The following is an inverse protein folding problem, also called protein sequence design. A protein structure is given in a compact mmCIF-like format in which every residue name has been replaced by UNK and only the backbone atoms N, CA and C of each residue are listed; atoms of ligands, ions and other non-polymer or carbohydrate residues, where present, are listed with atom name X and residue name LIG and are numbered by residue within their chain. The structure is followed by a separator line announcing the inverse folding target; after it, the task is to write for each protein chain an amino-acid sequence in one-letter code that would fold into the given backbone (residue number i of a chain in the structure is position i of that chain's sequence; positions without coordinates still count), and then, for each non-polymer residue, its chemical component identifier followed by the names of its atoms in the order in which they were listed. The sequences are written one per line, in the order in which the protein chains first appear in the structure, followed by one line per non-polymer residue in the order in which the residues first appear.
data_IF_503121800042
#
_entry.id   IF_503121800042
#
_cell.length_a   1.000
_cell.length_b   1.000
_cell.length_c   1.000
_cell.angle_alpha   90.00
_cell.angle_beta   90.00
_cell.angle_gamma   90.00
#
_symmetry.space_group_name_H-M   'P 1'
#
loop_
_entity.id
_entity.type
_entity.pdbx_description
1 polymer ?
#
# COMPACT_ATOMS: atom_id res chain seq x y z
N UNK A 1 -51.22 40.63 43.15
CA UNK A 1 -49.73 40.62 43.16
C UNK A 1 -49.60 39.54 44.20
N UNK A 2 -48.82 38.37 43.28
CA UNK A 2 -48.14 37.26 44.18
C UNK A 2 -47.04 36.88 43.52
N UNK A 3 -45.34 36.65 43.79
CA UNK A 3 -44.32 36.72 43.15
C UNK A 3 -44.00 35.96 41.89
N UNK A 4 -43.28 36.46 41.09
CA UNK A 4 -42.54 35.13 40.03
C UNK A 4 -41.82 34.14 40.58
N UNK A 5 -42.05 32.70 39.75
CA UNK A 5 -41.29 31.91 39.49
C UNK A 5 -40.64 31.82 38.19
N UNK A 6 -38.96 31.81 39.02
CA UNK A 6 -37.63 31.93 37.82
C UNK A 6 -37.85 30.61 37.56
N UNK A 7 -38.15 30.40 36.27
CA UNK A 7 -38.36 29.01 35.53
C UNK A 7 -37.11 29.04 34.95
N UNK A 8 -35.80 28.74 34.98
CA UNK A 8 -34.52 28.35 34.22
C UNK A 8 -34.74 27.38 33.65
N UNK A 9 -34.77 27.84 31.95
CA UNK A 9 -35.14 26.91 31.05
C UNK A 9 -33.42 26.37 30.29
N UNK A 10 -33.49 25.33 30.60
CA UNK A 10 -32.52 24.41 30.25
C UNK A 10 -32.51 24.57 28.68
N UNK A 11 -31.49 24.85 28.06
CA UNK A 11 -31.26 24.87 26.82
C UNK A 11 -30.58 23.60 26.47
N UNK A 12 -31.35 22.59 25.84
CA UNK A 12 -30.75 21.44 25.33
C UNK A 12 -29.60 21.59 24.19
N UNK A 13 -28.39 21.34 24.59
CA UNK A 13 -27.26 21.25 23.85
C UNK A 13 -27.94 20.14 22.94
N UNK A 14 -27.85 20.96 21.36
CA UNK A 14 -27.98 19.44 20.33
C UNK A 14 -26.93 18.84 20.26
N UNK A 15 -26.54 17.39 20.53
CA UNK A 15 -25.49 16.80 19.70
C UNK A 15 -24.76 17.63 18.23
N UNK A 16 -23.62 18.34 18.47
CA UNK A 16 -22.87 18.26 16.88
C UNK A 16 -22.69 16.89 15.84
N UNK A 17 -23.95 16.69 15.23
CA UNK A 17 -23.93 15.80 14.48
C UNK A 17 -22.38 16.08 13.67
N UNK A 18 -21.87 14.97 14.06
CA UNK A 18 -20.43 14.74 13.47
C UNK A 18 -20.17 14.86 11.91
N UNK A 19 -19.75 15.71 11.36
CA UNK A 19 -19.34 15.64 9.30
C UNK A 19 -18.53 14.68 9.28
N UNK A 20 -18.46 13.33 9.77
CA UNK A 20 -17.40 12.41 9.69
C UNK A 20 -17.95 10.86 9.03
N UNK A 21 -19.18 10.62 8.69
CA UNK A 21 -19.63 9.14 8.11
C UNK A 21 -20.41 9.63 6.39
N UNK A 22 -20.97 10.68 6.38
CA UNK A 22 -21.36 10.82 4.66
C UNK A 22 -20.06 11.26 4.26
N UNK A 23 -19.24 12.66 4.25
CA UNK A 23 -18.28 13.28 4.33
C UNK A 23 -17.39 12.58 3.79
N UNK A 24 -17.37 11.46 4.57
CA UNK A 24 -15.79 10.27 4.31
C UNK A 24 -16.34 9.53 2.98
N UNK A 25 -17.64 9.41 3.63
CA UNK A 25 -18.20 8.18 2.27
C UNK A 25 -17.73 9.31 0.76
N UNK A 26 -18.24 10.41 0.74
CA UNK A 26 -19.01 10.80 -0.34
C UNK A 26 -16.97 11.62 -1.14
N UNK A 27 -15.94 11.78 -0.04
CA UNK A 27 -14.75 11.55 -0.10
C UNK A 27 -13.90 10.60 -0.79
N UNK A 28 -14.49 9.18 -0.52
CA UNK A 28 -13.91 8.05 -0.73
C UNK A 28 -14.50 8.05 -2.25
N UNK A 29 -16.02 8.08 -2.74
CA UNK A 29 -16.46 8.22 -3.88
C UNK A 29 -15.71 8.83 -4.73
N UNK A 30 -15.79 10.05 -4.81
CA UNK A 30 -15.12 10.97 -5.43
C UNK A 30 -13.51 11.06 -5.30
N UNK A 31 -13.12 10.08 -4.57
CA UNK A 31 -11.49 9.65 -5.14
C UNK A 31 -11.43 8.35 -5.93
N UNK A 32 -12.42 7.79 -5.49
CA UNK A 32 -12.85 6.21 -6.69
C UNK A 32 -13.12 6.70 -7.66
N UNK A 33 -14.04 7.94 -8.32
CA UNK A 33 -14.63 8.46 -9.48
C UNK A 33 -13.64 9.24 -9.84
N UNK A 34 -12.74 9.81 -9.14
CA UNK A 34 -11.13 10.61 -9.94
C UNK A 34 -10.50 9.47 -10.13
N UNK A 35 -10.40 8.36 -10.03
CA UNK A 35 -9.28 7.26 -10.91
C UNK A 35 -9.99 6.67 -11.67
N UNK A 36 -11.08 6.41 -12.16
CA UNK A 36 -11.89 6.89 -13.11
C UNK A 36 -11.55 8.44 -14.20
N UNK A 37 -10.07 8.50 -13.96
CA UNK A 37 -10.01 9.62 -15.14
C UNK A 37 -10.22 8.91 -16.64
N UNK A 38 -10.73 9.84 -17.29
CA UNK A 38 -10.29 9.43 -18.81
C UNK A 38 -9.20 8.97 -19.38
N UNK A 39 -9.14 7.70 -19.16
CA UNK A 39 -7.43 7.20 -19.86
C UNK A 39 -7.68 7.95 -21.43
N UNK A 40 -6.78 8.99 -21.09
CA UNK A 40 -6.24 9.36 -22.57
C UNK A 40 -5.63 8.01 -23.40
N UNK A 41 -6.11 8.23 -24.70
CA UNK A 41 -5.56 6.93 -25.23
C UNK A 41 -3.85 6.87 -25.48
N UNK A 42 -2.99 6.00 -25.36
CA UNK A 42 -1.08 6.43 -25.57
C UNK A 42 -1.19 6.16 -26.80
N UNK A 43 0.39 6.40 -26.79
CA UNK A 43 1.47 6.22 -28.22
C UNK A 43 1.77 5.19 -28.05
N UNK A 44 2.25 4.51 -29.31
CA UNK A 44 2.90 3.60 -29.35
C UNK A 44 4.33 4.46 -29.65
N UNK A 45 5.30 3.54 -29.90
CA UNK A 45 6.81 3.75 -30.08
C UNK A 45 7.29 4.71 -31.38
N UNK A 46 6.16 4.80 -32.09
CA UNK A 46 6.32 5.23 -33.37
C UNK A 46 5.38 7.09 -33.35
N UNK A 47 4.52 6.69 -32.35
CA UNK A 47 3.75 7.80 -32.39
C UNK A 47 2.64 8.14 -32.55
N UNK A 48 2.15 6.56 -32.83
CA UNK A 48 0.78 6.52 -33.20
C UNK A 48 -0.14 6.11 -32.16
N UNK A 49 -1.27 7.03 -32.01
CA UNK A 49 -2.01 6.53 -31.59
C UNK A 49 -2.89 5.68 -30.48
N UNK A 50 -3.03 4.53 -29.55
CA UNK A 50 -3.37 3.22 -29.54
C UNK A 50 -4.99 3.70 -29.34
N UNK A 51 -5.78 3.03 -29.63
CA UNK A 51 -7.24 3.73 -29.58
C UNK A 51 -7.86 2.15 -28.89
N UNK A 52 -7.17 0.89 -29.32
CA UNK A 52 -7.95 -0.16 -28.75
C UNK A 52 -7.19 -0.71 -27.17
N UNK A 53 -8.01 -0.85 -26.06
CA UNK A 53 -7.38 -0.95 -24.76
C UNK A 53 -6.48 -2.05 -24.67
N UNK A 54 -6.24 -2.97 -25.56
CA UNK A 54 -5.63 -4.30 -25.46
C UNK A 54 -4.11 -3.57 -25.65
N UNK A 55 -4.58 -2.65 -27.20
CA UNK A 55 -3.04 -2.71 -27.71
C UNK A 55 -2.33 -1.48 -26.57
N UNK A 56 -3.21 -0.72 -26.03
CA UNK A 56 -3.10 0.16 -24.84
C UNK A 56 -1.80 -0.38 -23.60
N UNK A 57 -2.61 -1.54 -23.30
CA UNK A 57 -2.17 -2.17 -21.99
C UNK A 57 -1.28 -2.97 -22.27
N UNK A 58 -0.75 -3.78 -23.79
CA UNK A 58 0.22 -4.16 -24.26
C UNK A 58 1.81 -3.05 -24.29
N UNK A 59 1.00 -1.91 -24.45
CA UNK A 59 2.27 -0.96 -24.82
C UNK A 59 2.42 -0.17 -23.40
N UNK A 60 1.73 -0.27 -22.11
CA UNK A 60 1.92 -0.03 -21.01
C UNK A 60 2.71 -1.17 -20.11
N UNK A 61 2.76 -2.54 -20.69
CA UNK A 61 3.17 -3.48 -20.16
C UNK A 61 4.44 -3.13 -20.43
N UNK A 62 4.98 -3.43 -21.95
CA UNK A 62 6.30 -3.10 -22.65
C UNK A 62 6.72 -1.97 -22.42
N UNK A 63 6.40 -1.06 -21.38
CA UNK A 63 7.04 0.45 -21.10
C UNK A 63 7.35 -0.04 -19.60
N UNK A 64 6.89 -0.23 -19.49
CA UNK A 64 6.73 -0.91 -17.13
C UNK A 64 7.95 -1.88 -17.45
N UNK A 65 7.69 -2.97 -18.33
CA UNK A 65 9.02 -4.16 -18.11
C UNK A 65 10.23 -3.60 -18.86
N UNK A 66 10.70 -2.68 -19.34
CA UNK A 66 12.15 -2.23 -19.90
C UNK A 66 11.97 -0.92 -18.97
N UNK A 67 11.22 -0.76 -18.25
CA UNK A 67 11.95 0.58 -16.96
C UNK A 67 12.41 -0.11 -15.78
N UNK A 68 11.07 -1.41 -15.71
CA UNK A 68 11.62 -2.02 -13.95
C UNK A 68 12.77 -2.87 -14.26
N UNK A 69 12.81 -3.63 -15.65
CA UNK A 69 14.23 -4.40 -15.35
C UNK A 69 14.93 -4.03 -16.09
N UNK A 70 15.86 -3.05 -16.19
CA UNK A 70 17.25 -2.24 -16.63
C UNK A 70 18.55 -3.63 -16.35
N UNK A 71 19.30 -3.92 -17.10
CA UNK A 71 20.21 -4.82 -17.42
C UNK A 71 21.08 -4.37 -16.41
N UNK A 72 22.46 -5.34 -15.59
CA UNK A 72 23.02 -4.47 -14.78
C UNK A 72 24.03 -4.12 -14.98
N UNK A 73 24.53 -3.06 -14.84
CA UNK A 73 25.51 -2.11 -15.41
C UNK A 73 26.65 -2.98 -15.23
N UNK A 74 27.65 -2.59 -16.45
CA UNK A 74 28.25 -2.97 -17.30
C UNK A 74 29.70 -2.29 -16.25
N UNK A 75 29.63 -1.11 -15.77
CA UNK A 75 30.32 -0.88 -14.86
C UNK A 75 30.69 -0.79 -13.80
N UNK A 76 31.28 -1.64 -12.73
CA UNK A 76 31.19 -2.42 -11.53
C UNK A 76 32.20 -1.15 -11.15
N UNK A 77 31.64 -0.35 -10.28
CA UNK A 77 32.26 0.69 -9.24
C UNK A 77 32.50 -0.18 -7.85
N UNK A 78 33.92 -0.72 -7.83
CA UNK A 78 34.78 -0.63 -6.88
C UNK A 78 34.65 0.00 -5.52
N UNK A 79 33.72 0.50 -4.98
CA UNK A 79 33.77 1.14 -3.77
C UNK A 79 34.41 -0.06 -2.57
N UNK A 80 35.70 0.09 -2.19
CA UNK A 80 36.55 -0.74 -1.23
C UNK A 80 35.80 -0.43 -0.08
N UNK A 81 35.38 -2.02 0.19
CA UNK A 81 34.59 -2.44 1.55
C UNK A 81 35.47 -2.14 2.59
N UNK A 82 35.73 -1.45 3.28
CA UNK A 82 36.05 -1.55 4.44
C UNK A 82 35.47 -2.74 5.43
N UNK A 83 36.32 -3.57 5.94
CA UNK A 83 35.90 -4.53 6.25
C UNK A 83 34.68 -4.44 7.10
N UNK A 84 33.59 -4.66 7.04
CA UNK A 84 32.07 -4.48 8.34
C UNK A 84 32.74 -5.70 9.00
N UNK A 85 32.96 -5.38 10.46
CA UNK A 85 33.86 -6.14 11.38
C UNK A 85 32.54 -6.55 12.75
N UNK A 86 31.36 -6.25 12.22
CA UNK A 86 29.95 -6.60 12.85
C UNK A 86 29.34 -7.66 12.41
N UNK A 87 29.64 -8.68 12.82
CA UNK A 87 28.90 -10.01 12.54
C UNK A 87 27.44 -9.24 13.40
N UNK A 88 26.30 -9.40 12.09
CA UNK A 88 25.14 -9.17 12.57
C UNK A 88 24.24 -10.47 13.67
N UNK A 89 23.76 -9.83 14.71
CA UNK A 89 23.28 -10.92 15.47
C UNK A 89 21.58 -11.38 15.25
N UNK A 90 21.56 -11.95 14.04
CA UNK A 90 20.29 -12.27 13.51
C UNK A 90 19.54 -13.78 14.56
N UNK A 91 18.24 -12.88 14.76
CA UNK A 91 17.73 -14.11 15.72
C UNK A 91 17.05 -14.77 14.68
N UNK A 92 16.95 -16.44 14.95
CA UNK A 92 16.37 -17.13 14.47
C UNK A 92 15.38 -17.94 14.65
N UNK A 93 15.31 -17.75 15.70
CA UNK A 93 13.95 -18.61 16.51
C UNK A 93 12.30 -18.69 15.90
N UNK A 94 11.71 -18.74 16.30
CA UNK A 94 10.32 -18.14 15.97
C UNK A 94 9.92 -17.49 15.95
N UNK A 95 8.99 -17.04 14.65
CA UNK A 95 8.39 -15.06 15.20
C UNK A 95 7.44 -15.29 16.61
N UNK A 96 7.18 -14.43 17.23
CA UNK A 96 6.33 -14.19 18.31
C UNK A 96 5.40 -13.71 18.13
N UNK A 97 4.28 -13.53 18.50
CA UNK A 97 3.14 -12.60 18.57
C UNK A 97 3.23 -11.24 19.13
N UNK A 98 3.82 -11.04 19.87
CA UNK A 98 4.40 -9.55 19.84
C UNK A 98 5.15 -8.73 18.63
N UNK A 99 6.14 -9.31 18.32
CA UNK A 99 6.44 -9.00 16.73
C UNK A 99 5.90 -8.45 15.97
N UNK A 100 4.15 -9.92 15.28
CA UNK A 100 3.24 -9.31 14.63
C UNK A 100 2.79 -8.43 14.96
N UNK A 101 2.23 -8.21 16.28
CA UNK A 101 1.40 -7.30 17.33
C UNK A 101 2.33 -5.68 16.76
N UNK A 102 3.25 -5.57 16.73
CA UNK A 102 4.65 -4.38 16.80
C UNK A 102 4.33 -4.09 15.13
N UNK A 103 4.48 -5.34 14.19
CA UNK A 103 4.77 -4.99 12.65
C UNK A 103 3.48 -4.46 12.02
N UNK A 104 2.19 -5.18 12.31
CA UNK A 104 0.87 -4.64 12.29
C UNK A 104 0.59 -2.77 12.29
N UNK A 105 1.65 -2.89 13.94
CA UNK A 105 0.75 -1.10 13.96
C UNK A 105 1.59 -0.75 13.04
N UNK A 106 2.80 -1.02 13.05
CA UNK A 106 4.15 -0.26 12.04
C UNK A 106 3.46 0.07 10.70
N UNK A 107 2.35 -0.79 10.22
CA UNK A 107 1.53 -0.73 8.83
C UNK A 107 1.33 1.15 8.71
N UNK A 108 1.00 1.63 7.51
CA UNK A 108 1.15 2.61 7.27
C UNK A 108 -0.81 2.29 6.57
N UNK A 109 -1.66 3.41 7.39
CA UNK A 109 -3.22 3.67 7.78
C UNK A 109 -3.30 4.51 6.05
N UNK A 110 -4.55 3.92 5.70
CA UNK A 110 -5.37 4.77 3.94
C UNK A 110 -4.57 4.36 2.85
N UNK A 111 -3.77 3.36 3.04
CA UNK A 111 -2.76 3.37 1.69
C UNK A 111 -3.84 2.22 0.86
N UNK A 112 -3.40 2.30 -0.40
CA UNK A 112 -4.71 1.27 -1.48
C UNK A 112 -3.81 -0.31 -1.14
N UNK A 113 -4.87 -1.27 -1.05
CA UNK A 113 -4.49 -2.45 -0.68
C UNK A 113 -4.21 -3.03 -2.27
N UNK A 114 -3.17 -4.42 -2.33
CA UNK A 114 -2.57 -4.53 -3.47
C UNK A 114 -3.95 -5.33 -4.36
N UNK A 115 -3.86 -6.63 -5.34
CA UNK A 115 -4.45 -7.05 -6.06
C UNK A 115 -5.74 -8.24 -4.68
N UNK A 116 -5.44 -8.15 -3.69
CA UNK A 116 -5.48 -8.66 -2.57
C UNK A 116 -6.65 -8.27 -2.36
N UNK A 117 -6.77 -7.09 -1.96
CA UNK A 117 -7.80 -5.78 -2.05
C UNK A 117 -8.06 -6.08 -0.55
N UNK A 118 -7.17 -6.72 0.41
CA UNK A 118 -6.92 -6.67 1.67
C UNK A 118 -6.08 -5.32 2.68
N UNK A 119 -6.68 -4.23 2.93
CA UNK A 119 -6.44 -3.08 3.65
C UNK A 119 -5.43 -3.49 4.75
N UNK A 120 -4.72 -2.47 4.95
CA UNK A 120 -4.11 -2.54 6.42
C UNK A 120 -4.55 -2.12 7.80
N UNK A 121 -5.77 -1.57 7.74
CA UNK A 121 -6.90 -1.59 9.00
C UNK A 121 -7.34 -2.50 8.99
N UNK A 122 -7.51 -3.70 7.85
CA UNK A 122 -8.58 -4.72 7.89
C UNK A 122 -7.75 -5.68 9.13
N UNK A 123 -6.24 -5.55 9.06
CA UNK A 123 -5.78 -6.70 9.77
C UNK A 123 -5.43 -5.73 11.36
N UNK A 124 -4.95 -4.57 11.13
CA UNK A 124 -5.48 -3.95 12.33
C UNK A 124 -6.17 -3.68 13.11
N UNK A 125 -8.16 -4.43 12.80
CA UNK A 125 -9.08 -4.02 13.48
C UNK A 125 -8.16 -6.21 14.48
N UNK A 126 -8.02 -6.16 15.35
CA UNK A 126 -7.32 -6.77 15.92
C UNK A 126 -8.35 -7.29 16.91
N UNK A 127 -8.85 -9.32 16.79
CA UNK A 127 -8.84 -9.62 17.98
C UNK A 127 -7.87 -10.76 18.16
N UNK A 128 -7.39 -11.26 19.38
CA UNK A 128 -6.23 -12.06 19.53
C UNK A 128 -5.99 -13.24 18.73
N UNK A 129 -7.23 -13.61 18.00
CA UNK A 129 -7.01 -14.65 17.07
C UNK A 129 -6.69 -14.24 15.97
N UNK A 130 -6.82 -12.94 15.52
CA UNK A 130 -5.73 -12.65 14.00
C UNK A 130 -4.51 -12.81 14.07
N UNK A 131 -3.83 -12.35 15.46
CA UNK A 131 -2.62 -12.25 15.58
C UNK A 131 -1.84 -13.40 15.83
N UNK A 132 -2.74 -14.57 16.36
CA UNK A 132 -2.22 -15.98 16.60
C UNK A 132 -2.00 -16.84 15.05
N UNK A 133 -3.39 -16.06 14.28
CA UNK A 133 -3.25 -16.56 12.90
C UNK A 133 -2.22 -16.46 12.09
N UNK A 134 -1.97 -15.10 11.83
CA UNK A 134 -1.19 -14.21 11.15
C UNK A 134 0.28 -14.88 11.62
N UNK A 135 0.74 -14.86 13.13
CA UNK A 135 2.19 -15.31 13.32
C UNK A 135 2.26 -17.25 12.91
N UNK A 136 1.06 -17.86 13.17
CA UNK A 136 0.87 -19.56 12.54
C UNK A 136 1.70 -19.30 11.05
N UNK A 137 0.77 -18.47 9.91
CA UNK A 137 1.31 -18.43 8.69
C UNK A 137 2.66 -17.62 8.80
N UNK A 138 3.39 -17.20 8.97
CA UNK A 138 4.64 -16.07 9.11
C UNK A 138 5.57 -17.18 9.77
N UNK A 139 5.73 -18.08 10.72
CA UNK A 139 6.32 -19.04 11.40
C UNK A 139 6.33 -19.90 10.13
N UNK A 140 5.33 -20.33 9.30
CA UNK A 140 5.10 -21.97 8.19
C UNK A 140 6.35 -21.31 6.90
N UNK A 141 6.06 -19.65 6.59
CA UNK A 141 6.90 -19.12 6.16
C UNK A 141 8.18 -18.89 6.19
N UNK A 142 8.51 -18.55 7.56
CA UNK A 142 9.99 -18.49 8.30
C UNK A 142 10.49 -20.10 7.93
N UNK A 143 9.88 -21.16 8.99
CA UNK A 143 10.59 -22.10 8.18
C UNK A 143 10.82 -23.02 7.32
N UNK A 144 9.90 -22.93 5.91
CA UNK A 144 9.66 -23.41 4.97
C UNK A 144 10.76 -22.17 3.96
N UNK A 145 11.20 -21.46 4.24
CA UNK A 145 12.15 -20.09 3.76
C UNK A 145 11.16 -19.70 2.53
N UNK A 146 9.54 -20.16 2.37
CA UNK A 146 8.92 -19.49 1.11
C UNK A 146 7.77 -18.95 1.44
N UNK A 147 6.85 -17.77 0.76
CA UNK A 147 5.45 -16.92 0.81
C UNK A 147 4.77 -17.70 -0.05
N UNK A 148 3.47 -17.18 0.36
CA UNK A 148 2.74 -17.10 -0.85
C UNK A 148 2.95 -16.66 -1.98
N UNK A 149 2.42 -17.20 -3.22
CA UNK A 149 2.99 -16.63 -4.88
C UNK A 149 2.12 -15.50 -4.90
N UNK A 150 1.06 -14.87 -3.92
CA UNK A 150 -0.08 -13.63 -4.30
C UNK A 150 0.95 -12.67 -3.67
N UNK A 151 1.74 -13.06 -2.39
CA UNK A 151 2.92 -11.83 -2.01
C UNK A 151 4.19 -11.44 -2.61
N UNK A 152 4.39 -12.39 -3.84
CA UNK A 152 5.71 -12.18 -5.18
C UNK A 152 4.95 -11.34 -5.72
N UNK A 153 3.62 -11.15 -6.51
CA UNK A 153 3.05 -10.45 -7.40
C UNK A 153 2.47 -8.87 -6.86
N UNK A 154 2.98 -7.85 -7.59
CA UNK A 154 2.46 -7.10 -6.99
C UNK A 154 1.52 -6.18 -8.35
N UNK A 155 0.49 -5.14 -8.12
CA UNK A 155 -0.31 -4.53 -9.01
C UNK A 155 0.42 -3.35 -9.07
N UNK A 156 0.93 -2.74 -10.48
CA UNK A 156 1.61 -1.82 -11.56
C UNK A 156 0.15 -0.44 -11.17
N UNK A 157 0.60 0.68 -10.97
CA UNK A 157 -0.76 1.63 -10.91
C UNK A 157 -0.18 2.83 -11.64
N UNK A 158 -0.39 3.33 -12.71
CA UNK A 158 0.16 4.34 -13.30
C UNK A 158 -0.30 5.72 -12.47
N UNK A 159 1.04 6.57 -12.91
CA UNK A 159 0.57 8.09 -12.15
C UNK A 159 1.17 8.89 -12.71
N UNK A 160 0.56 9.51 -13.38
CA UNK A 160 0.96 10.71 -14.12
C UNK A 160 1.44 12.01 -14.14
N UNK A 161 3.06 12.06 -13.93
CA UNK A 161 3.86 12.96 -13.80
C UNK A 161 3.44 14.18 -14.67
N UNK A 162 4.21 15.57 -14.62
CA UNK A 162 3.75 16.77 -15.71
C UNK A 162 4.56 16.18 -17.20
N UNK A 163 2.99 16.69 -18.07
CA UNK A 163 3.29 16.43 -19.69
C UNK A 163 2.24 16.10 -20.55
N UNK A 164 2.42 15.62 -21.21
CA UNK A 164 0.99 15.22 -22.38
C UNK A 164 1.03 13.58 -21.98
N UNK A 165 -0.02 13.16 -21.78
CA UNK A 165 -0.73 12.23 -20.83
C UNK A 165 -1.06 11.00 -21.97
N UNK A 166 -0.69 11.19 -22.90
CA UNK A 166 -0.61 10.44 -24.44
C UNK A 166 0.62 9.43 -24.48
N UNK A 167 1.95 10.17 -23.88
CA UNK A 167 3.21 9.69 -23.39
C UNK A 167 3.75 8.38 -22.60
N UNK A 168 3.99 7.32 -23.12
CA UNK A 168 4.34 6.85 -21.83
C UNK A 168 5.25 7.18 -20.87
N UNK A 169 5.95 7.84 -21.22
CA UNK A 169 7.64 8.56 -20.51
C UNK A 169 7.07 9.26 -19.05
N UNK A 170 6.12 10.11 -19.58
CA UNK A 170 5.44 11.03 -18.50
C UNK A 170 4.61 10.27 -17.37
N UNK A 171 4.71 9.03 -17.57
CA UNK A 171 3.87 8.20 -16.35
C UNK A 171 4.82 8.00 -15.34
N UNK A 172 4.65 7.89 -14.33
CA UNK A 172 5.40 6.57 -13.18
C UNK A 172 4.29 5.40 -12.55
N UNK A 173 5.34 4.24 -12.47
CA UNK A 173 4.89 3.11 -11.87
C UNK A 173 5.03 3.04 -10.56
N UNK A 174 3.47 2.79 -9.83
CA UNK A 174 3.78 2.39 -8.57
C UNK A 174 3.19 1.15 -8.49
N UNK A 175 4.33 -0.05 -8.17
CA UNK A 175 3.58 -1.25 -7.13
C UNK A 175 3.05 -1.20 -5.85
N UNK A 176 1.40 -1.82 -6.16
CA UNK A 176 0.98 -1.90 -4.50
C UNK A 176 1.47 -3.27 -4.36
N UNK A 177 2.25 -3.62 -3.51
CA UNK A 177 2.69 -5.12 -2.78
C UNK A 177 1.47 -5.14 -1.85
N UNK A 178 1.42 -6.94 -1.81
CA UNK A 178 0.56 -7.41 -0.55
C UNK A 178 0.80 -6.78 0.76
N UNK A 179 -0.18 -6.43 1.48
CA UNK A 179 -0.46 -5.54 2.50
C UNK A 179 0.25 -7.18 3.97
N UNK A 180 0.19 -8.17 4.33
CA UNK A 180 0.61 -9.36 4.98
C UNK A 180 2.10 -9.26 4.45
N UNK A 181 2.56 -9.59 2.98
CA UNK A 181 3.83 -9.77 2.55
C UNK A 181 4.29 -8.13 3.30
N UNK A 182 4.35 -6.99 3.32
CA UNK A 182 4.72 -6.19 4.07
C UNK A 182 4.86 -6.10 5.43
N UNK A 183 3.86 -6.57 5.85
CA UNK A 183 4.20 -7.19 7.42
C UNK A 183 5.03 -8.10 7.56
N UNK A 184 5.31 -8.74 6.86
CA UNK A 184 6.02 -10.09 7.40
C UNK A 184 7.68 -9.61 7.26
N UNK A 185 7.31 -8.22 5.77
CA UNK A 185 9.13 -7.69 5.87
C UNK A 185 9.28 -6.92 6.93
N UNK A 186 8.13 -6.04 7.42
CA UNK A 186 8.89 -5.52 9.05
C UNK A 186 9.43 -5.89 9.44
N UNK A 187 8.60 -7.59 9.79
CA UNK A 187 9.55 -8.29 10.98
C UNK A 187 10.70 -9.04 10.97
N UNK A 188 10.83 -9.21 9.52
CA UNK A 188 12.32 -9.87 9.33
C UNK A 188 13.49 -8.58 9.54
N UNK A 189 13.54 -7.64 8.91
CA UNK A 189 14.01 -6.42 9.10
C UNK A 189 13.88 -6.14 10.85
N UNK A 190 13.17 -6.29 11.36
CA UNK A 190 13.40 -6.06 12.81
C UNK A 190 14.28 -6.86 13.77
N UNK A 191 14.73 -8.01 12.79
CA UNK A 191 15.55 -9.08 13.07
C UNK A 191 16.74 -9.19 12.94
N UNK A 192 17.00 -8.06 11.78
CA UNK A 192 18.46 -7.95 11.43
C UNK A 192 19.03 -6.70 12.09
#
# INVERSE_FOLDING_TARGET
MRPGQNTRIHRRREPKLCRTRLACKEKLSERQERVTQFECPNKDKNGKLLIAQEEQNIRWAEHFQETLNQLEPTTIYNFEVENAQEELVVTTNKITIQEVKIAIKNLKNNKAASRDKIPAELLKHHDQTMAEAQTTLFNKCWRRGTVPEDWRKGAIVKLLKKGNSSECTNWRGITLLSVPGKEFCIILLGRL
#
